data_IF_319635734099
#
_entry.id   IF_319635734099
#
_cell.length_a   1.000
_cell.length_b   1.000
_cell.length_c   1.000
_cell.angle_alpha   90.00
_cell.angle_beta   90.00
_cell.angle_gamma   90.00
#
_symmetry.space_group_name_H-M   'P 1'
#
loop_
_entity.id
_entity.type
_entity.pdbx_description
1 polymer ?
#
# COMPACT_ATOMS: atom_id res chain seq x y z
N UNK A 1 -15.87 9.34 14.90
CA UNK A 1 -15.16 9.40 16.16
C UNK A 1 -15.67 10.48 16.90
N UNK A 2 -15.12 11.87 16.60
CA UNK A 2 -15.82 13.12 17.45
C UNK A 2 -17.46 12.91 18.10
N UNK A 3 -18.26 12.69 17.58
CA UNK A 3 -19.73 11.96 17.90
C UNK A 3 -19.77 10.63 19.24
N UNK A 4 -18.76 9.84 18.58
CA UNK A 4 -18.62 8.98 19.29
C UNK A 4 -18.06 9.20 20.79
N UNK A 5 -17.33 9.81 20.88
CA UNK A 5 -16.14 10.23 22.12
C UNK A 5 -17.17 11.05 22.48
N UNK A 6 -18.06 11.79 22.21
CA UNK A 6 -18.46 13.04 22.92
C UNK A 6 -19.76 12.35 24.06
N UNK A 7 -20.44 11.12 22.69
CA UNK A 7 -21.32 10.18 23.78
C UNK A 7 -20.60 9.44 24.84
N UNK A 8 -19.61 9.26 24.72
CA UNK A 8 -18.64 8.36 25.86
C UNK A 8 -17.96 9.16 26.77
N UNK A 9 -18.69 10.68 27.20
CA UNK A 9 -18.35 11.83 27.81
C UNK A 9 -17.02 12.10 27.38
N UNK A 10 -16.25 12.22 26.17
CA UNK A 10 -15.55 12.88 25.90
C UNK A 10 -15.58 14.65 25.35
N UNK A 11 -14.32 15.62 25.79
CA UNK A 11 -14.44 16.67 25.75
C UNK A 11 -13.89 17.12 24.88
N UNK A 12 -14.61 17.58 23.59
CA UNK A 12 -13.85 18.13 22.21
C UNK A 12 -12.85 19.22 22.68
N UNK A 13 -11.36 19.59 22.50
CA UNK A 13 -10.79 20.56 22.51
C UNK A 13 -10.39 21.03 20.76
N UNK A 14 -11.07 22.61 20.82
CA UNK A 14 -10.38 23.30 19.31
C UNK A 14 -9.29 23.41 18.58
N UNK A 15 -8.41 24.19 20.14
CA UNK A 15 -6.80 24.70 19.90
C UNK A 15 -6.09 23.40 19.88
N UNK A 16 -5.38 23.12 18.87
CA UNK A 16 -4.55 22.00 18.30
C UNK A 16 -3.31 22.27 19.20
N UNK A 17 -2.59 23.76 19.61
CA UNK A 17 -1.64 23.60 20.42
C UNK A 17 -1.56 23.68 21.25
N UNK A 18 -2.77 23.22 22.55
CA UNK A 18 -2.65 22.81 23.65
C UNK A 18 -2.42 21.14 23.70
N UNK A 19 -1.29 20.80 25.15
CA UNK A 19 -0.56 19.97 25.03
C UNK A 19 -1.92 18.68 26.39
N UNK A 20 -2.73 19.33 26.97
CA UNK A 20 -3.58 18.80 27.93
C UNK A 20 -4.42 17.68 27.60
N UNK A 21 -4.55 16.86 26.37
CA UNK A 21 -5.44 16.28 25.75
C UNK A 21 -5.19 14.95 26.03
N UNK A 22 -6.01 13.95 26.38
CA UNK A 22 -5.90 12.70 26.42
C UNK A 22 -5.67 11.64 25.19
N UNK A 23 -6.30 12.64 23.85
CA UNK A 23 -6.24 11.87 22.61
C UNK A 23 -6.29 13.28 21.63
N UNK A 24 -5.46 12.57 20.38
CA UNK A 24 -4.90 13.53 19.12
C UNK A 24 -5.80 13.04 18.23
N UNK A 25 -6.55 13.22 17.74
CA UNK A 25 -7.25 12.73 16.29
C UNK A 25 -7.25 13.39 15.07
N UNK A 26 -6.29 13.70 14.75
CA UNK A 26 -6.28 14.86 13.98
C UNK A 26 -4.97 14.66 13.21
N UNK A 27 -4.82 14.65 11.72
CA UNK A 27 -3.62 14.64 10.82
C UNK A 27 -2.50 15.16 11.18
N UNK A 28 -1.08 14.61 11.80
CA UNK A 28 -0.77 14.77 12.10
C UNK A 28 0.70 15.12 11.26
N UNK A 29 0.93 16.11 10.97
CA UNK A 29 1.38 16.79 9.54
C UNK A 29 2.93 17.67 10.39
N UNK A 30 2.66 17.91 11.44
CA UNK A 30 4.41 18.38 12.23
C UNK A 30 4.65 17.44 12.91
N UNK A 31 5.97 17.07 12.95
CA UNK A 31 7.09 16.16 13.99
C UNK A 31 6.96 16.62 15.13
N UNK A 32 7.07 17.54 15.50
CA UNK A 32 7.07 18.41 16.66
C UNK A 32 5.60 17.93 17.37
N UNK A 33 4.85 17.44 17.02
CA UNK A 33 3.41 17.04 17.90
C UNK A 33 4.12 15.62 18.53
N UNK A 34 5.00 14.94 17.91
CA UNK A 34 5.48 13.77 18.53
C UNK A 34 6.61 13.35 19.60
N UNK A 35 7.79 15.51 19.95
CA UNK A 35 8.42 15.29 20.74
C UNK A 35 8.08 15.53 21.99
N UNK A 36 6.63 16.45 21.98
CA UNK A 36 5.91 16.69 22.84
C UNK A 36 4.59 16.01 23.44
N UNK A 37 5.32 14.37 22.80
CA UNK A 37 4.16 13.64 23.22
C UNK A 37 4.69 12.78 24.48
N UNK A 38 3.35 12.59 25.50
CA UNK A 38 3.41 12.05 26.99
C UNK A 38 2.96 10.76 26.61
N UNK A 39 3.89 9.65 26.66
CA UNK A 39 3.52 8.71 26.78
C UNK A 39 3.12 8.08 28.32
N UNK A 40 2.10 7.18 28.06
CA UNK A 40 1.15 6.74 28.90
C UNK A 40 0.17 7.80 29.53
N UNK A 41 0.34 8.78 29.08
CA UNK A 41 -1.15 9.97 29.32
C UNK A 41 -1.65 10.21 28.43
N UNK A 42 -1.26 10.02 26.81
CA UNK A 42 -1.45 10.40 26.00
C UNK A 42 -1.79 9.22 24.71
N UNK A 43 -2.67 9.70 23.56
CA UNK A 43 -3.14 8.93 22.70
C UNK A 43 -3.16 9.84 21.23
N UNK A 44 -2.16 9.35 20.22
CA UNK A 44 -1.93 10.08 18.95
C UNK A 44 -2.43 9.00 18.36
N UNK A 45 -3.45 9.56 17.07
CA UNK A 45 -3.94 8.24 16.47
C UNK A 45 -3.67 7.99 15.15
N UNK A 46 -2.31 8.58 15.02
CA UNK A 46 -1.15 8.25 14.02
C UNK A 46 0.18 7.33 14.33
N UNK A 47 1.36 6.44 14.13
CA UNK A 47 2.56 6.17 14.57
C UNK A 47 3.33 6.85 13.75
N UNK A 48 4.66 7.47 14.58
CA UNK A 48 5.59 8.27 13.98
C UNK A 48 6.07 7.60 12.88
N UNK A 49 6.57 8.27 11.60
CA UNK A 49 7.25 7.56 10.77
C UNK A 49 6.66 6.95 10.14
N UNK A 50 4.83 6.63 9.91
CA UNK A 50 3.88 5.49 9.21
C UNK A 50 4.49 5.88 7.33
N UNK A 51 4.70 7.15 6.97
CA UNK A 51 4.83 7.19 5.25
C UNK A 51 5.77 5.82 5.26
N UNK A 52 6.76 4.94 6.00
CA UNK A 52 7.53 4.05 5.12
C UNK A 52 6.43 2.82 4.74
N UNK A 53 5.31 2.89 5.67
CA UNK A 53 4.17 1.74 4.95
C UNK A 53 2.88 2.63 4.05
N UNK A 54 2.74 3.94 4.44
CA UNK A 54 1.77 4.81 4.13
C UNK A 54 2.05 5.24 2.53
N UNK A 55 3.52 5.50 2.25
CA UNK A 55 3.71 6.03 0.60
C UNK A 55 4.05 4.74 -0.21
N UNK A 56 3.93 4.98 -1.85
CA UNK A 56 4.12 4.31 -2.62
C UNK A 56 5.69 3.56 -2.77
N UNK A 57 6.46 4.63 -2.38
CA UNK A 57 8.03 4.81 -2.27
C UNK A 57 8.24 4.45 -1.23
N UNK A 58 7.86 4.54 -0.19
CA UNK A 58 7.99 4.01 0.73
C UNK A 58 7.67 2.30 1.25
N UNK A 59 6.41 1.92 0.97
CA UNK A 59 5.95 0.64 0.92
C UNK A 59 7.01 -0.30 0.06
N UNK A 60 7.24 0.26 -1.34
CA UNK A 60 8.36 -0.61 -2.26
C UNK A 60 9.71 -0.92 -1.41
N UNK A 61 9.87 0.07 -1.06
CA UNK A 61 11.73 0.20 0.05
C UNK A 61 11.32 -0.91 0.78
N UNK A 62 10.62 -0.60 1.54
CA UNK A 62 10.30 -1.65 2.67
C UNK A 62 10.09 -3.18 2.13
N UNK A 63 9.35 -3.75 1.50
CA UNK A 63 9.14 -4.74 0.63
C UNK A 63 10.54 -5.36 0.21
N UNK A 64 11.32 -4.47 -0.20
CA UNK A 64 12.49 -4.81 -1.35
C UNK A 64 13.44 -4.71 -0.12
N UNK A 65 13.67 -4.22 1.20
CA UNK A 65 14.47 -4.46 2.27
C UNK A 65 14.49 -5.71 3.00
N UNK A 66 12.98 -6.18 2.95
CA UNK A 66 12.65 -7.51 4.11
C UNK A 66 13.03 -8.58 3.26
N UNK A 67 12.81 -8.56 1.60
CA UNK A 67 13.06 -9.70 1.20
C UNK A 67 14.63 -9.72 0.91
N UNK A 68 15.35 -9.26 0.81
CA UNK A 68 16.75 -8.81 1.07
C UNK A 68 17.55 -9.12 2.38
N UNK A 69 16.83 -8.69 3.44
CA UNK A 69 17.22 -9.15 5.35
C UNK A 69 16.81 -11.07 5.08
N UNK A 70 15.78 -11.39 4.57
CA UNK A 70 14.77 -12.99 4.58
C UNK A 70 15.65 -13.68 3.74
N UNK A 71 16.49 -13.44 2.59
CA UNK A 71 17.29 -13.68 1.66
C UNK A 71 18.88 -14.26 2.06
N UNK A 72 19.10 -12.49 3.07
CA UNK A 72 20.55 -12.76 4.09
C UNK A 72 20.20 -14.33 5.31
N UNK A 73 19.41 -14.13 5.86
CA UNK A 73 19.32 -15.25 6.65
C UNK A 73 19.06 -16.56 6.42
N UNK A 74 17.94 -16.37 5.24
CA UNK A 74 18.08 -18.17 4.97
C UNK A 74 19.76 -18.80 4.61
N UNK A 75 20.24 -17.68 3.95
CA UNK A 75 21.68 -18.51 3.36
C UNK A 75 22.93 -18.34 4.67
N UNK A 76 22.81 -17.87 6.11
CA UNK A 76 23.44 -17.51 7.12
C UNK A 76 23.01 -18.91 7.60
N UNK A 77 21.46 -19.62 7.79
CA UNK A 77 21.11 -20.81 8.50
C UNK A 77 21.29 -22.08 7.55
N UNK A 78 21.89 -22.19 6.49
CA UNK A 78 22.38 -22.87 5.87
C UNK A 78 23.96 -23.11 5.33
N UNK A 79 24.64 -22.14 6.48
CA UNK A 79 26.04 -22.49 6.61
C UNK A 79 26.20 -22.76 8.54
N UNK A 80 25.67 -24.19 8.53
CA UNK A 80 26.27 -24.02 10.07
C UNK A 80 26.98 -25.34 9.69
N UNK A 81 28.51 -25.49 8.99
CA UNK A 81 29.74 -25.90 9.59
C UNK A 81 30.95 -25.09 9.89
N UNK A 82 31.20 -25.36 10.67
CA UNK A 82 32.75 -24.71 11.13
C UNK A 82 32.85 -23.14 11.33
N UNK A 83 32.90 -23.22 13.16
CA UNK A 83 33.98 -22.90 13.77
C UNK A 83 33.70 -22.34 14.67
N UNK A 84 34.33 -22.84 16.48
CA UNK A 84 34.06 -21.85 17.24
C UNK A 84 34.95 -21.26 17.58
N UNK A 85 34.92 -19.56 17.83
CA UNK A 85 35.94 -18.59 17.82
C UNK A 85 35.01 -17.87 19.19
N UNK A 86 35.41 -18.14 20.00
CA UNK A 86 35.64 -17.11 21.39
C UNK A 86 36.24 -15.40 20.56
N UNK A 87 35.57 -14.66 21.16
CA UNK A 87 36.07 -13.03 21.42
C UNK A 87 34.99 -12.17 21.48
N UNK A 88 35.28 -11.90 23.04
CA UNK A 88 35.08 -11.01 23.91
C UNK A 88 34.47 -9.45 23.30
N UNK A 89 33.27 -8.73 23.91
CA UNK A 89 33.13 -7.45 24.18
C UNK A 89 32.82 -6.64 23.33
N UNK A 90 31.69 -6.08 23.26
CA UNK A 90 31.37 -4.21 22.93
C UNK A 90 30.92 -3.94 21.52
N UNK A 91 29.93 -3.57 21.05
CA UNK A 91 29.26 -2.28 20.98
C UNK A 91 27.73 -2.41 20.45
N UNK A 92 27.01 -1.79 20.96
CA UNK A 92 26.01 -1.30 20.72
C UNK A 92 25.23 -1.45 19.42
N UNK A 93 23.72 -2.05 19.06
CA UNK A 93 23.31 -1.61 18.18
C UNK A 93 22.38 -2.74 18.23
N UNK A 94 20.90 -1.65 19.03
CA UNK A 94 19.77 -2.77 19.21
C UNK A 94 19.01 -2.97 17.69
N UNK A 95 19.36 -4.02 16.90
CA UNK A 95 18.74 -4.53 16.17
C UNK A 95 17.87 -5.65 17.01
N UNK A 96 16.46 -4.46 16.98
CA UNK A 96 15.07 -5.50 17.73
C UNK A 96 14.74 -6.47 16.36
N UNK A 97 15.27 -7.46 16.70
CA UNK A 97 14.85 -8.96 15.70
C UNK A 97 13.81 -9.53 16.50
N UNK A 98 12.70 -9.37 16.40
CA UNK A 98 11.48 -9.90 16.65
C UNK A 98 11.84 -11.18 15.93
N UNK A 99 12.30 -12.59 16.42
CA UNK A 99 12.04 -13.72 16.11
C UNK A 99 11.11 -14.32 16.91
N UNK A 100 9.81 -14.69 16.27
CA UNK A 100 8.90 -15.08 17.24
C UNK A 100 8.69 -16.20 16.61
N UNK A 101 9.30 -17.39 17.22
CA UNK A 101 9.85 -18.61 17.57
C UNK A 101 7.80 -19.48 17.07
N UNK A 102 7.34 -19.67 16.33
CA UNK A 102 6.52 -20.31 15.97
C UNK A 102 7.05 -21.37 14.88
N UNK A 103 7.00 -22.91 15.72
CA UNK A 103 7.47 -23.59 15.03
C UNK A 103 5.97 -24.23 13.67
N UNK A 104 6.35 -24.29 12.87
CA UNK A 104 5.72 -24.12 11.75
C UNK A 104 6.20 -23.52 10.46
N UNK A 105 6.23 -24.16 9.70
CA UNK A 105 6.89 -23.22 8.10
C UNK A 105 5.57 -22.78 7.57
N UNK A 106 5.85 -21.19 7.99
CA UNK A 106 5.09 -20.15 7.79
C UNK A 106 5.58 -20.27 5.72
N UNK A 107 4.98 -20.83 5.18
CA UNK A 107 5.41 -19.99 3.97
C UNK A 107 5.56 -18.34 4.01
N UNK A 108 6.43 -18.12 3.89
CA UNK A 108 6.92 -16.42 3.82
C UNK A 108 6.74 -16.35 1.74
N UNK A 109 5.51 -15.78 1.58
CA UNK A 109 5.43 -14.93 0.27
C UNK A 109 6.76 -14.54 -0.27
N UNK A 110 6.83 -15.03 -1.69
CA UNK A 110 8.65 -13.96 -2.05
C UNK A 110 7.43 -13.02 -2.08
N UNK A 111 7.90 -11.47 -2.65
CA UNK A 111 7.54 -10.42 -2.56
C UNK A 111 6.78 -10.54 -4.02
N UNK A 112 7.87 -10.96 -5.19
CA UNK A 112 6.88 -11.23 -6.63
C UNK A 112 5.73 -12.10 -6.88
N UNK A 113 5.49 -13.21 -5.38
CA UNK A 113 4.12 -13.66 -5.46
C UNK A 113 2.86 -12.45 -5.22
N UNK A 114 3.20 -11.38 -4.92
CA UNK A 114 1.96 -10.52 -4.09
C UNK A 114 1.88 -9.13 -4.51
N UNK A 115 3.15 -8.81 -4.94
CA UNK A 115 3.60 -7.38 -5.01
C UNK A 115 4.04 -6.92 -6.46
N UNK A 116 2.91 -6.87 -7.44
CA UNK A 116 3.86 -6.36 -8.90
C UNK A 116 5.07 -5.95 -9.03
N UNK A 117 5.62 -6.47 -10.02
CA UNK A 117 7.13 -5.75 -10.49
C UNK A 117 7.16 -4.06 -10.70
N UNK A 118 7.81 -3.52 -10.23
CA UNK A 118 8.04 -1.86 -9.76
C UNK A 118 9.30 -1.41 -9.67
N UNK A 119 9.12 0.30 -10.41
CA UNK A 119 10.94 1.07 -10.22
C UNK A 119 10.22 1.85 -10.03
N UNK A 120 11.03 2.90 -9.41
CA UNK A 120 11.51 4.00 -9.00
C UNK A 120 11.86 5.04 -10.09
N UNK A 121 11.22 6.06 -10.20
CA UNK A 121 11.55 6.73 -11.51
C UNK A 121 12.65 7.96 -10.91
N UNK A 122 12.73 8.03 -9.76
CA UNK A 122 13.48 8.89 -9.20
C UNK A 122 15.03 8.29 -8.86
N UNK A 123 15.16 7.31 -9.23
CA UNK A 123 16.56 6.74 -9.09
C UNK A 123 16.76 6.51 -10.84
N UNK A 124 18.13 6.86 -11.14
CA UNK A 124 18.81 6.57 -12.67
C UNK A 124 18.65 5.90 -13.35
N UNK A 125 19.48 4.81 -11.81
CA UNK A 125 19.63 3.27 -12.35
C UNK A 125 18.27 1.87 -12.63
N UNK A 126 17.31 2.86 -11.59
CA UNK A 126 15.80 1.80 -12.07
C UNK A 126 15.36 2.74 -13.19
N UNK A 127 15.28 3.86 -13.60
CA UNK A 127 15.08 4.40 -14.92
C UNK A 127 15.33 3.76 -16.16
N UNK A 128 16.76 3.26 -16.16
CA UNK A 128 17.72 2.69 -17.15
C UNK A 128 17.12 1.22 -16.81
N UNK A 129 16.72 0.43 -15.85
CA UNK A 129 16.77 -0.71 -15.86
C UNK A 129 15.16 -0.97 -16.44
N UNK A 130 14.25 -0.43 -16.12
CA UNK A 130 13.03 0.27 -16.48
C UNK A 130 12.93 0.32 -18.01
N UNK A 131 13.65 1.33 -18.34
CA UNK A 131 13.82 1.28 -20.07
C UNK A 131 14.01 -0.35 -20.75
N UNK A 132 14.93 -0.85 -20.39
CA UNK A 132 15.64 -2.22 -20.67
C UNK A 132 14.51 -2.94 -21.00
N UNK A 133 13.47 -3.28 -19.99
CA UNK A 133 12.60 -3.87 -19.35
C UNK A 133 11.10 -3.72 -20.25
N UNK A 134 10.70 -2.40 -20.55
CA UNK A 134 9.76 -1.94 -21.08
C UNK A 134 9.61 -2.33 -22.74
N UNK A 135 8.66 -3.61 -22.54
CA UNK A 135 8.30 -3.64 -24.30
C UNK A 135 7.13 -3.76 -25.09
N UNK A 136 6.42 -3.66 -25.61
CA UNK A 136 5.79 -3.45 -26.75
C UNK A 136 3.97 -3.94 -25.92
N UNK A 137 4.09 -5.18 -25.71
CA UNK A 137 3.03 -5.59 -24.86
C UNK A 137 2.80 -5.72 -23.65
N UNK A 138 3.18 -4.86 -23.21
CA UNK A 138 3.55 -4.91 -21.64
C UNK A 138 2.73 -3.37 -20.82
N UNK A 139 1.54 -3.49 -20.31
CA UNK A 139 1.13 -2.44 -19.82
C UNK A 139 1.65 -2.10 -17.87
N UNK A 140 2.10 -0.78 -17.82
CA UNK A 140 2.49 -0.37 -16.89
C UNK A 140 1.55 0.85 -16.42
N UNK A 141 1.94 1.38 -14.97
CA UNK A 141 0.73 2.04 -14.09
C UNK A 141 1.60 2.98 -13.47
N UNK A 142 1.86 4.58 -13.94
CA UNK A 142 2.83 4.97 -13.70
C UNK A 142 1.82 5.83 -12.25
N UNK A 143 2.65 5.65 -10.88
CA UNK A 143 1.64 6.41 -9.97
C UNK A 143 2.72 7.16 -9.25
N UNK A 144 2.13 8.89 -8.75
CA UNK A 144 2.86 9.38 -8.21
C UNK A 144 3.20 8.89 -6.44
N UNK A 145 4.13 9.27 -5.96
CA UNK A 145 4.26 8.46 -4.63
C UNK A 145 3.86 9.02 -3.78
N UNK A 146 3.30 10.21 -3.72
CA UNK A 146 2.74 10.71 -1.89
C UNK A 146 1.53 11.92 -2.71
N UNK A 147 0.57 10.73 -3.81
CA UNK A 147 -0.77 11.45 -3.84
C UNK A 147 -1.84 10.49 -3.69
N UNK A 148 -3.09 10.74 -4.13
CA UNK A 148 -4.42 9.97 -3.07
C UNK A 148 -5.24 10.38 -4.16
N UNK A 149 -6.65 9.82 -4.59
CA UNK A 149 -7.71 9.94 -5.06
C UNK A 149 -7.22 9.73 -6.66
N UNK A 150 -6.11 8.89 -7.02
CA UNK A 150 -5.62 8.50 -8.54
C UNK A 150 -5.47 9.64 -9.25
N UNK A 151 -4.71 10.95 -8.59
CA UNK A 151 -4.56 12.05 -9.32
C UNK A 151 -3.05 11.72 -9.96
N UNK A 152 -2.81 11.86 -10.57
CA UNK A 152 -1.45 12.08 -11.56
C UNK A 152 -1.20 10.48 -12.13
N UNK A 153 -2.53 9.76 -11.89
CA UNK A 153 -2.15 8.22 -12.85
C UNK A 153 -2.71 7.87 -13.79
N UNK A 154 -1.45 7.33 -14.64
CA UNK A 154 -1.82 7.11 -16.01
C UNK A 154 -1.28 5.64 -16.16
N UNK A 155 -1.69 5.56 -17.54
CA UNK A 155 -1.04 3.93 -17.72
C UNK A 155 -0.33 4.24 -18.70
N UNK A 156 0.86 2.94 -19.33
CA UNK A 156 1.67 3.36 -20.02
C UNK A 156 1.70 2.16 -21.05
N UNK A 157 0.96 1.82 -22.23
CA UNK A 157 0.78 0.76 -22.93
C UNK A 157 1.55 0.51 -24.00
N UNK A 158 2.30 1.48 -24.46
CA UNK A 158 3.62 1.75 -25.69
C UNK A 158 4.32 2.10 -25.39
N UNK A 159 5.43 1.42 -25.50
CA UNK A 159 6.98 2.24 -25.15
C UNK A 159 7.10 3.81 -26.07
N UNK A 160 6.89 4.63 -26.85
CA UNK A 160 6.28 5.89 -27.32
C UNK A 160 6.02 6.66 -25.62
N UNK A 161 4.97 5.84 -25.23
CA UNK A 161 4.56 7.03 -23.84
C UNK A 161 5.72 6.76 -22.84
N UNK A 162 6.17 5.50 -22.39
CA UNK A 162 7.51 5.57 -22.06
C UNK A 162 8.73 6.77 -22.44
N UNK A 163 9.19 6.42 -23.24
CA UNK A 163 10.01 7.18 -23.95
C UNK A 163 9.44 9.25 -23.74
N UNK A 164 8.44 9.13 -24.17
CA UNK A 164 8.01 10.61 -23.01
C UNK A 164 7.78 10.53 -22.01
N UNK A 165 7.51 9.66 -21.24
CA UNK A 165 8.08 10.27 -19.64
C UNK A 165 9.34 10.21 -19.12
N UNK A 166 9.91 9.22 -20.05
CA UNK A 166 11.55 9.61 -19.86
C UNK A 166 12.13 10.83 -20.45
N UNK A 167 12.15 11.45 -21.61
CA UNK A 167 12.29 12.59 -22.04
C UNK A 167 11.73 13.87 -20.61
N UNK A 168 10.83 13.46 -20.61
CA UNK A 168 10.20 14.49 -19.42
C UNK A 168 10.93 14.80 -18.39
N UNK A 169 11.41 13.61 -17.87
CA UNK A 169 12.10 13.43 -16.81
C UNK A 169 13.60 14.10 -16.57
N UNK A 170 14.16 13.71 -18.03
CA UNK A 170 15.55 14.03 -18.17
C UNK A 170 15.75 15.58 -18.30
N UNK A 171 14.68 16.23 -18.97
CA UNK A 171 14.47 17.73 -19.17
C UNK A 171 14.42 18.54 -17.88
N UNK A 172 14.07 17.73 -16.90
CA UNK A 172 14.11 18.61 -15.57
C UNK A 172 15.67 18.79 -15.06
N UNK A 173 16.36 18.22 -15.10
CA UNK A 173 17.52 17.60 -14.72
C UNK A 173 18.94 18.10 -15.25
N UNK A 174 18.28 19.23 -16.40
CA UNK A 174 19.28 20.10 -17.33
C UNK A 174 19.89 21.78 -16.92
N UNK A 175 19.14 22.10 -15.74
CA UNK A 175 18.75 23.56 -15.58
C UNK A 175 19.50 23.99 -14.26
N UNK A 176 20.30 24.80 -14.18
CA UNK A 176 20.58 25.24 -12.77
C UNK A 176 20.72 27.16 -12.66
N UNK A 177 20.88 28.14 -11.91
CA UNK A 177 19.47 28.11 -11.36
C UNK A 177 19.49 29.71 -11.47
N UNK A 178 18.17 30.25 -11.83
CA UNK A 178 17.85 31.97 -11.36
C UNK A 178 16.19 32.01 -11.98
N UNK A 179 16.45 32.96 -10.50
CA UNK A 179 14.84 33.10 -10.37
C UNK A 179 14.04 32.18 -9.43
N UNK A 180 13.68 32.96 -8.40
CA UNK A 180 12.52 32.68 -7.20
C UNK A 180 11.40 32.23 -7.99
N UNK A 181 10.90 31.06 -9.03
CA UNK A 181 9.92 30.41 -8.62
C UNK A 181 10.08 29.27 -7.81
N UNK A 182 8.98 28.84 -6.90
CA UNK A 182 8.96 27.72 -6.34
C UNK A 182 9.11 26.66 -7.07
N UNK A 183 10.15 26.30 -7.17
CA UNK A 183 10.48 24.61 -8.10
C UNK A 183 10.49 23.96 -7.37
N UNK A 184 9.14 23.21 -8.06
CA UNK A 184 8.31 21.81 -6.97
C UNK A 184 9.75 20.78 -7.23
N UNK A 185 9.80 20.49 -7.12
CA UNK A 185 10.83 19.22 -7.14
C UNK A 185 9.93 17.97 -8.16
N UNK A 186 10.59 17.51 -9.00
CA UNK A 186 9.81 16.64 -9.73
C UNK A 186 9.26 15.79 -9.05
N UNK A 187 7.78 15.57 -8.49
CA UNK A 187 6.85 14.60 -7.95
C UNK A 187 7.77 13.19 -8.14
N UNK A 188 8.18 12.73 -7.14
CA UNK A 188 8.73 11.27 -7.49
C UNK A 188 7.70 10.51 -7.51
N UNK A 189 7.53 9.27 -8.60
CA UNK A 189 6.71 8.56 -9.19
C UNK A 189 7.32 6.93 -8.72
N UNK A 190 6.65 5.86 -9.15
CA UNK A 190 6.78 4.89 -9.74
C UNK A 190 6.39 4.22 -10.45
N UNK A 191 6.90 3.57 -11.51
CA UNK A 191 6.19 2.46 -12.42
C UNK A 191 5.83 1.09 -11.83
N UNK A 192 4.63 0.67 -12.06
CA UNK A 192 4.21 -0.56 -12.01
C UNK A 192 3.77 -1.75 -12.70
N UNK A 193 4.29 -3.10 -12.58
CA UNK A 193 3.07 -3.75 -14.07
C UNK A 193 1.73 -3.58 -13.39
N UNK A 194 0.78 -3.73 -14.79
CA UNK A 194 -0.27 -3.07 -14.37
C UNK A 194 -0.94 -4.56 -14.93
N UNK A 195 -1.71 -4.98 -13.90
CA UNK A 195 -2.11 -6.66 -13.71
C UNK A 195 -3.63 -6.08 -14.62
N UNK A 196 -3.22 -6.82 -16.17
CA UNK A 196 -3.97 -6.42 -17.06
C UNK A 196 -5.24 -7.84 -17.47
N UNK A 197 -4.83 -8.71 -16.48
CA UNK A 197 -6.39 -9.64 -16.93
C UNK A 197 -6.62 -9.91 -15.02
N UNK A 198 -7.39 -8.91 -14.66
CA UNK A 198 -7.75 -9.28 -13.20
C UNK A 198 -8.98 -9.72 -12.92
N UNK A 199 -9.11 -10.47 -11.98
CA UNK A 199 -10.36 -11.12 -11.71
C UNK A 199 -11.66 -10.35 -11.99
N UNK A 200 -12.48 -10.27 -12.59
CA UNK A 200 -13.36 -9.38 -12.55
C UNK A 200 -15.01 -9.79 -11.92
N UNK A 201 -15.66 -9.02 -11.39
CA UNK A 201 -16.85 -9.31 -10.86
C UNK A 201 -18.04 -8.57 -11.47
N UNK A 202 -18.74 -9.69 -12.27
CA UNK A 202 -19.76 -9.09 -13.34
C UNK A 202 -19.24 -7.96 -14.33
N UNK A 203 -17.92 -8.56 -14.78
CA UNK A 203 -16.92 -7.74 -16.02
C UNK A 203 -16.67 -6.63 -15.55
N UNK A 204 -17.04 -5.88 -13.88
CA UNK A 204 -16.48 -5.15 -13.93
C UNK A 204 -14.81 -4.88 -12.82
N UNK A 205 -14.07 -4.37 -12.85
CA UNK A 205 -12.78 -4.52 -12.21
C UNK A 205 -12.99 -3.71 -10.66
N UNK A 206 -12.27 -4.59 -9.76
CA UNK A 206 -12.59 -4.50 -8.37
C UNK A 206 -11.60 -4.28 -7.70
N UNK A 207 -11.39 -3.59 -6.29
CA UNK A 207 -10.25 -4.12 -5.53
C UNK A 207 -10.96 -3.75 -3.81
N UNK A 208 -9.92 -4.51 -3.19
CA UNK A 208 -10.78 -4.72 -2.02
C UNK A 208 -10.50 -3.96 -1.03
N UNK A 209 -10.59 -3.29 -0.14
CA UNK A 209 -10.42 -2.27 1.18
C UNK A 209 -10.41 -3.29 2.59
N UNK A 210 -9.51 -3.03 2.60
CA UNK A 210 -9.49 -4.18 4.22
C UNK A 210 -9.13 -2.94 5.53
N UNK A 211 -9.31 -3.02 6.85
CA UNK A 211 -8.51 -2.23 7.45
C UNK A 211 -7.45 -2.86 8.72
N UNK A 212 -7.07 -2.23 8.78
CA UNK A 212 -5.70 -2.43 10.29
C UNK A 212 -5.40 -1.47 10.89
N UNK A 213 -5.92 -1.76 12.47
CA UNK A 213 -5.50 -1.28 13.29
C UNK A 213 -4.30 -1.83 14.26
N UNK A 214 -2.77 -0.86 14.29
CA UNK A 214 -1.85 -0.65 14.94
C UNK A 214 -2.25 -0.39 16.29
N UNK A 215 -2.54 -0.85 17.50
CA UNK A 215 -2.50 -0.23 18.61
C UNK A 215 -1.66 -0.13 19.60
N UNK A 216 -0.45 -0.89 19.26
CA UNK A 216 0.72 -0.58 20.18
C UNK A 216 2.00 -1.41 19.14
N UNK A 217 2.71 -0.98 19.06
CA UNK A 217 4.06 -2.03 18.72
C UNK A 217 5.27 -2.30 19.65
N UNK A 218 4.55 -2.23 20.80
CA UNK A 218 5.97 -2.76 21.90
C UNK A 218 4.82 -2.68 23.72
N UNK A 219 4.42 -4.17 23.63
CA UNK A 219 4.34 -5.21 22.76
C UNK A 219 3.59 -4.71 21.22
N UNK A 220 3.22 -5.96 20.25
CA UNK A 220 2.96 -5.53 18.69
C UNK A 220 1.56 -6.26 18.94
N UNK A 221 0.66 -5.52 18.94
CA UNK A 221 -0.52 -5.25 18.80
C UNK A 221 -1.55 -4.93 17.67
N UNK A 222 -2.18 -5.88 16.80
CA UNK A 222 -3.35 -5.18 15.52
C UNK A 222 -4.53 -5.57 15.42
N UNK A 223 -5.19 -5.20 15.15
CA UNK A 223 -6.26 -5.63 14.95
C UNK A 223 -7.31 -5.50 13.48
N UNK A 224 -7.60 -6.72 13.29
CA UNK A 224 -7.93 -6.83 11.66
C UNK A 224 -9.38 -6.49 11.95
N UNK A 225 -10.00 -5.90 10.92
CA UNK A 225 -11.23 -5.88 10.73
C UNK A 225 -11.62 -5.52 8.90
N UNK A 226 -12.34 -6.21 8.20
CA UNK A 226 -13.01 -6.94 7.23
C UNK A 226 -13.53 -5.53 6.49
N UNK A 227 -13.46 -5.10 5.59
CA UNK A 227 -14.15 -4.05 4.53
C UNK A 227 -15.05 -4.02 3.57
N UNK A 228 -14.69 -3.82 2.23
CA UNK A 228 -15.90 -3.64 1.56
C UNK A 228 -15.07 -3.83 -0.30
N UNK A 229 -15.83 -4.46 -1.08
CA UNK A 229 -15.40 -4.06 -2.49
C UNK A 229 -15.45 -3.07 -3.13
N UNK A 230 -14.83 -2.56 -4.27
CA UNK A 230 -15.45 -1.76 -5.03
C UNK A 230 -14.81 -1.72 -6.29
N UNK A 231 -16.04 -1.38 -6.96
CA UNK A 231 -16.22 -1.66 -8.07
C UNK A 231 -16.29 -0.63 -9.30
N UNK A 232 -15.88 -0.62 -10.48
CA UNK A 232 -15.67 0.48 -11.45
C UNK A 232 -17.51 0.43 -11.67
N UNK A 233 -17.80 1.49 -12.22
CA UNK A 233 -18.98 1.45 -12.90
C UNK A 233 -19.28 1.19 -13.94
N UNK A 234 -18.58 1.02 -15.11
CA UNK A 234 -18.27 0.13 -16.28
C UNK A 234 -17.73 -0.89 -16.35
N UNK A 235 -17.84 -1.78 -16.89
CA UNK A 235 -17.12 -2.90 -18.03
C UNK A 235 -15.56 -2.64 -17.80
N UNK A 236 -14.98 -3.81 -17.67
CA UNK A 236 -13.65 -3.65 -17.34
C UNK A 236 -13.20 -3.80 -19.27
N UNK A 237 -12.48 -3.14 -19.62
CA UNK A 237 -11.31 -3.28 -20.76
C UNK A 237 -10.34 -2.79 -21.04
N UNK A 238 -9.02 -3.86 -21.04
CA UNK A 238 -7.89 -3.47 -20.92
C UNK A 238 -7.32 -2.62 -22.07
N UNK A 239 -7.69 -2.13 -23.27
CA UNK A 239 -7.37 -1.44 -24.54
C UNK A 239 -7.97 -0.20 -24.35
N UNK A 240 -9.33 0.24 -23.64
CA UNK A 240 -10.00 1.48 -23.34
C UNK A 240 -8.84 2.63 -22.46
N UNK A 241 -8.39 3.70 -23.24
CA UNK A 241 -7.71 4.74 -22.28
C UNK A 241 -8.75 5.26 -21.49
N UNK A 242 -9.86 4.95 -21.06
CA UNK A 242 -10.71 5.46 -19.98
C UNK A 242 -10.22 5.24 -18.99
N UNK A 243 -9.68 6.25 -17.78
CA UNK A 243 -9.04 5.90 -16.38
C UNK A 243 -10.00 4.93 -15.81
N UNK A 244 -11.37 5.44 -15.81
CA UNK A 244 -12.68 5.42 -15.18
C UNK A 244 -12.80 3.66 -15.26
N UNK A 245 -12.94 2.99 -16.33
CA UNK A 245 -12.66 1.75 -16.51
C UNK A 245 -11.45 0.78 -16.21
N UNK A 246 -10.06 1.59 -15.37
CA UNK A 246 -9.23 0.86 -14.67
C UNK A 246 -9.00 0.83 -13.55
N UNK A 247 -9.53 2.17 -12.61
CA UNK A 247 -9.12 2.96 -11.44
C UNK A 247 -10.68 2.84 -10.38
N UNK A 248 -10.68 1.82 -9.77
CA UNK A 248 -12.03 1.77 -8.46
C UNK A 248 -12.23 2.59 -7.35
N UNK A 249 -11.27 3.74 -7.81
CA UNK A 249 -11.00 4.49 -6.69
C UNK A 249 -12.68 5.23 -6.85
N UNK A 250 -13.57 5.38 -5.98
CA UNK A 250 -14.51 6.24 -5.80
C UNK A 250 -14.23 8.30 -6.26
N UNK A 251 -13.08 8.76 -5.97
CA UNK A 251 -12.86 9.67 -6.54
C UNK A 251 -13.13 9.56 -8.20
N UNK A 252 -12.26 9.04 -8.69
CA UNK A 252 -12.23 8.88 -10.27
C UNK A 252 -13.17 8.07 -10.87
N UNK A 253 -14.63 7.52 -10.06
CA UNK A 253 -15.90 6.71 -10.37
C UNK A 253 -16.66 8.34 -10.53
N UNK A 254 -16.73 8.93 -9.69
CA UNK A 254 -17.57 9.65 -9.93
C UNK A 254 -17.74 11.09 -11.04
N UNK A 255 -16.34 10.36 -11.86
CA UNK A 255 -16.28 11.40 -13.23
C UNK A 255 -17.03 10.40 -13.89
N UNK A 256 -17.28 9.47 -13.61
CA UNK A 256 -18.29 8.62 -14.95
C UNK A 256 -20.12 9.16 -14.85
N UNK A 257 -20.50 9.53 -16.12
CA UNK A 257 -21.51 10.01 -16.19
C UNK A 257 -22.47 8.91 -15.29
N UNK A 258 -22.58 7.79 -15.61
CA UNK A 258 -23.76 6.98 -14.73
C UNK A 258 -23.54 6.43 -13.25
N UNK A 259 -22.36 7.02 -12.54
CA UNK A 259 -21.70 6.79 -11.19
C UNK A 259 -23.13 7.60 -10.49
N UNK A 260 -23.61 8.85 -10.35
CA UNK A 260 -25.12 9.01 -9.68
C UNK A 260 -26.26 7.86 -9.78
N UNK A 261 -26.37 6.97 -10.68
CA UNK A 261 -27.36 5.88 -10.77
C UNK A 261 -26.75 4.93 -10.19
N UNK A 262 -25.10 4.89 -10.61
CA UNK A 262 -24.79 2.63 -10.14
C UNK A 262 -23.48 3.07 -8.78
N UNK A 263 -23.99 4.67 -7.98
CA UNK A 263 -23.16 4.52 -7.14
C UNK A 263 -23.37 3.34 -5.83
N UNK A 264 -24.27 3.11 -6.09
CA UNK A 264 -24.53 1.90 -4.61
C UNK A 264 -24.05 0.45 -5.05
N UNK A 265 -24.32 0.19 -6.69
CA UNK A 265 -23.75 -0.74 -7.02
C UNK A 265 -21.94 -1.12 -6.91
N UNK A 266 -21.05 0.25 -6.77
CA UNK A 266 -19.86 0.10 -6.82
C UNK A 266 -19.45 -0.32 -5.41
N UNK A 267 -20.40 -0.22 -4.60
CA UNK A 267 -19.69 -0.77 -3.06
C UNK A 267 -20.32 -2.37 -2.60
N UNK A 268 -19.64 -2.99 -2.75
CA UNK A 268 -20.19 -4.27 -2.05
C UNK A 268 -19.56 -4.75 -0.89
N UNK A 269 -20.45 -4.82 0.19
CA UNK A 269 -20.00 -5.42 1.86
C UNK A 269 -19.68 -6.81 1.22
N UNK A 270 -19.01 -7.84 2.55
CA UNK A 270 -18.21 -8.83 2.37
C UNK A 270 -18.88 -9.79 1.65
N UNK A 271 -20.16 -10.00 2.57
CA UNK A 271 -21.22 -10.77 3.10
C UNK A 271 -21.73 -11.01 1.49
N UNK A 272 -22.43 -9.51 0.49
CA UNK A 272 -22.20 -9.96 -1.05
C UNK A 272 -21.25 -10.41 -2.10
N UNK A 273 -20.22 -10.21 -1.38
CA UNK A 273 -19.25 -10.41 -1.78
C UNK A 273 -18.81 -12.22 -1.97
N UNK A 274 -18.76 -12.76 -0.72
CA UNK A 274 -18.66 -13.90 -0.91
C UNK A 274 -20.15 -14.98 -1.12
N UNK A 275 -21.19 -14.84 -0.98
CA UNK A 275 -22.26 -14.95 -1.85
C UNK A 275 -22.14 -15.24 -2.69
N UNK A 276 -21.70 -14.12 -4.06
CA UNK A 276 -21.20 -13.92 -5.58
C UNK A 276 -20.03 -15.38 -5.46
N UNK A 277 -19.25 -15.56 -4.28
CA UNK A 277 -18.07 -16.32 -4.57
C UNK A 277 -18.41 -17.58 -5.05
N UNK A 278 -19.22 -17.73 -4.38
CA UNK A 278 -20.32 -18.95 -4.01
C UNK A 278 -20.87 -19.19 -4.74
N UNK A 279 -22.03 -19.15 -5.19
CA UNK A 279 -22.80 -18.79 -6.49
C UNK A 279 -21.82 -19.03 -8.14
N UNK A 280 -21.02 -18.33 -8.53
CA UNK A 280 -20.35 -18.36 -9.66
C UNK A 280 -19.05 -18.70 -9.91
N UNK A 281 -18.30 -19.36 -8.50
CA UNK A 281 -16.84 -19.67 -8.97
C UNK A 281 -16.60 -20.65 -8.04
N UNK A 282 -17.30 -21.37 -7.04
CA UNK A 282 -16.96 -22.42 -5.92
C UNK A 282 -17.23 -23.86 -6.98
N UNK A 283 -18.37 -23.51 -7.96
CA UNK A 283 -18.84 -24.73 -9.16
C UNK A 283 -17.53 -24.70 -10.28
N UNK A 284 -17.58 -23.51 -10.87
CA UNK A 284 -15.73 -23.29 -11.46
C UNK A 284 -14.50 -23.81 -11.44
N UNK A 285 -14.00 -22.85 -10.10
CA UNK A 285 -12.68 -23.03 -9.55
C UNK A 285 -12.41 -23.44 -8.76
N UNK A 286 -13.23 -25.15 -8.62
CA UNK A 286 -13.20 -25.60 -7.01
C UNK A 286 -13.09 -25.08 -5.68
N UNK A 287 -13.70 -23.67 -5.66
CA UNK A 287 -13.17 -22.97 -4.15
C UNK A 287 -13.53 -23.61 -3.21
N UNK A 288 -13.22 -23.50 -2.26
CA UNK A 288 -14.07 -23.94 -0.70
C UNK A 288 -14.95 -22.80 -0.71
N UNK A 289 -16.43 -23.39 0.05
CA UNK A 289 -17.51 -22.68 0.28
C UNK A 289 -17.23 -21.58 1.30
N UNK A 290 -17.29 -20.42 0.74
CA UNK A 290 -17.45 -19.29 2.40
C UNK A 290 -15.68 -18.70 1.82
N UNK A 291 -15.03 -18.83 0.47
CA UNK A 291 -13.56 -18.82 0.40
C UNK A 291 -13.10 -17.47 0.88
N UNK A 292 -14.11 -16.70 0.72
CA UNK A 292 -13.94 -14.89 1.25
C UNK A 292 -13.69 -14.96 2.88
N UNK A 293 -14.27 -15.25 3.49
CA UNK A 293 -14.40 -14.96 4.78
C UNK A 293 -13.53 -16.90 5.50
N UNK A 294 -13.24 -17.61 5.02
CA UNK A 294 -11.87 -18.79 5.29
C UNK A 294 -10.43 -18.50 4.80
N UNK A 295 -10.41 -18.26 3.29
CA UNK A 295 -9.19 -18.51 2.71
C UNK A 295 -8.74 -17.33 2.81
N UNK A 296 -9.99 -16.13 1.84
CA UNK A 296 -9.41 -14.36 1.44
C UNK A 296 -8.98 -13.98 3.27
N UNK A 297 -9.71 -14.08 3.80
CA UNK A 297 -9.87 -13.08 4.87
C UNK A 297 -8.82 -14.25 5.76
N UNK A 298 -8.01 -13.67 6.86
CA UNK A 298 -7.79 -14.58 8.38
C UNK A 298 -9.02 -14.90 8.95
N UNK A 299 -8.66 -16.04 9.33
CA UNK A 299 -10.03 -16.39 10.37
C UNK A 299 -9.16 -16.52 11.75
N UNK A 300 -10.49 -15.75 12.35
CA UNK A 300 -10.05 -15.64 13.75
C UNK A 300 -9.78 -16.69 14.81
N UNK A 301 -10.19 -18.06 14.27
CA UNK A 301 -10.28 -19.76 14.79
C UNK A 301 -8.67 -19.82 14.94
N UNK A 302 -7.52 -19.21 14.46
CA UNK A 302 -6.46 -19.99 13.97
C UNK A 302 -5.08 -18.43 14.70
N UNK A 303 -5.65 -17.74 15.74
CA UNK A 303 -4.83 -16.89 16.07
C UNK A 303 -4.79 -17.29 18.00
#
# INVERSE_FOLDING_TARGET
VSIYCQRRGWQRIYDNRRQDYALKWCEIKCRETYYHFKEGEQLLYQIPNNRVLTSKIGLLSCLREQERVMKKVGRSSNSKNLCQAKVRAHKQRSSFFWMHKSTGHKLLLKMEEFFPESFRLDLKDERNAFSELCKEEQIWICKPSCSNQGRGIFLLKNPAAANTLQAKLHGSEGDLPSKRVQCRAPQARIVQRYIHQPLLLEGKKFDVRSYLLIACTAPYVLFFAQGYVRLTCTNYDAMSDDLTVHLTNQYMQKKNSLYSQLKDETVWRMEHFNSYINEKFTKTNSLPKDWVFTVFTVSASEC
#
